data_IF_393784579751
#
_entry.id   IF_393784579751
#
_cell.length_a   1.000
_cell.length_b   1.000
_cell.length_c   1.000
_cell.angle_alpha   90.00
_cell.angle_beta   90.00
_cell.angle_gamma   90.00
#
_symmetry.space_group_name_H-M   'P 1'
#
loop_
_entity.id
_entity.type
_entity.pdbx_description
1 polymer ?
#
# COMPACT_ATOMS: atom_id res chain seq x y z
N UNK A 1 7.35 -6.55 -13.40
CA UNK A 1 7.06 -5.89 -11.67
C UNK A 1 8.96 -5.21 -11.14
N UNK A 2 8.79 -4.17 -11.12
CA UNK A 2 10.06 -3.15 -10.97
C UNK A 2 10.10 -4.08 -9.68
N UNK A 3 11.71 -4.04 -8.91
CA UNK A 3 11.84 -4.07 -7.48
C UNK A 3 12.02 -3.00 -6.49
N UNK A 4 11.91 -3.05 -5.64
CA UNK A 4 11.98 -1.82 -4.79
C UNK A 4 12.43 -2.18 -3.73
N UNK A 5 13.79 -1.93 -3.09
CA UNK A 5 14.63 -2.23 -1.69
C UNK A 5 13.79 -0.95 -1.08
N UNK A 6 13.81 -1.69 0.22
CA UNK A 6 13.31 -0.77 1.61
C UNK A 6 13.88 -1.01 2.83
N UNK A 7 14.70 -0.07 3.53
CA UNK A 7 14.73 -0.56 5.17
C UNK A 7 13.56 -0.07 6.14
N UNK A 8 13.15 -1.07 7.18
CA UNK A 8 11.90 -0.54 7.67
C UNK A 8 12.30 -1.06 9.25
N UNK A 9 12.01 -0.52 10.26
CA UNK A 9 11.78 -1.52 11.62
C UNK A 9 11.35 -2.68 11.49
N UNK A 10 11.91 -3.67 12.09
CA UNK A 10 11.10 -4.63 12.57
C UNK A 10 9.93 -5.03 13.00
N UNK A 11 9.68 -4.17 13.95
CA UNK A 11 8.34 -4.24 14.59
C UNK A 11 6.76 -3.81 13.73
N UNK A 12 6.80 -2.55 12.43
CA UNK A 12 5.95 -2.71 11.46
C UNK A 12 6.14 -4.01 10.01
N UNK A 13 6.83 -4.60 9.84
CA UNK A 13 7.20 -5.98 9.45
C UNK A 13 6.61 -7.14 10.40
N UNK A 14 6.62 -7.11 11.57
CA UNK A 14 6.05 -8.07 12.09
C UNK A 14 4.50 -7.86 12.13
N UNK A 15 4.47 -6.40 12.53
CA UNK A 15 2.54 -6.49 12.83
C UNK A 15 1.97 -6.78 11.13
N UNK A 16 3.01 -6.35 10.08
CA UNK A 16 2.42 -7.03 8.70
C UNK A 16 2.29 -8.00 8.59
N UNK A 17 3.07 -9.15 8.89
CA UNK A 17 2.94 -10.46 9.53
C UNK A 17 1.93 -11.17 10.14
N UNK A 18 1.46 -10.24 10.99
CA UNK A 18 0.32 -10.44 11.78
C UNK A 18 -1.18 -11.09 11.15
N UNK A 19 -1.26 -9.91 9.91
CA UNK A 19 -2.67 -10.10 8.83
C UNK A 19 -2.03 -10.69 7.59
N UNK A 20 -0.70 -11.60 7.74
CA UNK A 20 -0.17 -12.14 6.08
C UNK A 20 -0.78 -14.01 6.44
N UNK A 21 -1.42 -15.02 5.73
CA UNK A 21 -1.33 -16.31 5.98
C UNK A 21 -2.58 -17.08 5.06
N UNK A 22 -2.85 -18.11 5.23
CA UNK A 22 -3.96 -18.46 4.53
C UNK A 22 -5.06 -18.14 5.01
N UNK A 23 -5.46 -18.08 6.60
CA UNK A 23 -6.57 -17.40 6.52
C UNK A 23 -6.77 -16.26 7.22
N UNK A 24 -5.77 -15.43 6.54
CA UNK A 24 -6.01 -14.07 6.89
C UNK A 24 -6.34 -13.23 6.02
N UNK A 25 -6.16 -11.52 6.36
CA UNK A 25 -6.55 -10.65 5.13
C UNK A 25 -5.81 -10.73 3.62
N UNK A 26 -4.39 -11.79 4.05
CA UNK A 26 -3.26 -11.02 3.05
C UNK A 26 -2.26 -12.51 2.83
N UNK A 27 -2.32 -12.64 1.62
CA UNK A 27 -1.82 -13.95 1.35
C UNK A 27 -0.23 -14.09 1.38
N UNK A 28 0.68 -12.70 0.99
CA UNK A 28 2.10 -12.43 1.61
C UNK A 28 2.38 -11.44 1.82
N UNK A 29 3.47 -11.07 2.44
CA UNK A 29 3.85 -9.35 2.69
C UNK A 29 3.73 -8.33 1.50
N UNK A 30 4.54 -9.21 0.43
CA UNK A 30 4.07 -8.44 -0.70
C UNK A 30 3.26 -7.89 -1.20
N UNK A 31 2.01 -8.96 -0.82
CA UNK A 31 0.48 -8.72 -1.15
C UNK A 31 -0.01 -7.60 -0.46
N UNK A 32 0.11 -7.60 1.03
CA UNK A 32 -0.03 -6.70 1.86
C UNK A 32 0.19 -5.85 1.36
N UNK A 33 1.18 -4.99 1.10
CA UNK A 33 2.04 -4.05 1.01
C UNK A 33 1.90 -3.78 -0.69
N UNK A 34 1.90 -4.57 -1.45
CA UNK A 34 0.98 -4.07 -2.72
C UNK A 34 0.01 -3.20 -2.45
N UNK A 35 -1.18 -3.81 -1.82
CA UNK A 35 -2.73 -3.77 -1.44
C UNK A 35 -2.79 -2.20 -0.17
N UNK A 36 -1.99 -1.51 0.61
CA UNK A 36 -1.81 -0.92 1.15
C UNK A 36 -1.18 0.19 0.30
N UNK A 37 -0.12 0.19 0.00
CA UNK A 37 0.19 1.35 -1.48
C UNK A 37 -0.82 1.32 -2.54
N UNK A 38 -1.64 0.52 -2.75
CA UNK A 38 -2.91 1.03 -3.50
C UNK A 38 -4.33 1.92 -2.91
N UNK A 39 -4.35 1.48 -1.49
CA UNK A 39 -5.38 2.21 -0.63
C UNK A 39 -4.69 3.50 -0.35
N UNK A 40 -3.76 3.66 -0.41
CA UNK A 40 -3.01 5.17 0.25
C UNK A 40 -3.02 6.30 -1.24
N UNK A 41 -2.87 5.37 -2.03
CA UNK A 41 -3.01 6.16 -3.72
C UNK A 41 -4.24 6.50 -3.89
N UNK A 42 -5.29 5.54 -3.56
CA UNK A 42 -6.76 5.72 -3.55
C UNK A 42 -7.08 6.94 -3.33
N UNK A 43 -6.60 6.98 -2.21
CA UNK A 43 -7.34 7.86 -0.86
C UNK A 43 -6.50 9.45 -1.11
N UNK A 44 -5.41 9.49 -1.73
CA UNK A 44 -4.69 10.70 -1.83
C UNK A 44 -5.72 11.24 -3.18
N UNK A 45 -5.85 10.61 -4.24
CA UNK A 45 -6.63 10.55 -5.28
C UNK A 45 -7.91 11.19 -5.26
N UNK A 46 -8.71 10.44 -4.26
CA UNK A 46 -10.25 10.97 -3.77
C UNK A 46 -9.96 11.96 -3.09
N UNK A 47 -8.93 12.69 -2.69
CA UNK A 47 -8.45 13.83 -1.78
C UNK A 47 -8.26 15.27 -3.24
N UNK A 48 -7.61 14.51 -3.75
CA UNK A 48 -6.99 15.76 -5.06
C UNK A 48 -8.57 15.63 -5.89
N UNK A 49 -9.49 14.94 -5.98
CA UNK A 49 -10.26 15.50 -6.90
C UNK A 49 -11.56 16.45 -6.34
N UNK A 50 -11.57 16.03 -4.89
CA UNK A 50 -12.17 16.94 -3.77
C UNK A 50 -11.59 18.08 -3.84
N UNK A 51 -10.95 18.52 -4.08
CA UNK A 51 -10.05 19.55 -3.88
C UNK A 51 -9.83 20.42 -5.63
N UNK A 52 -9.96 19.44 -6.77
CA UNK A 52 -10.18 20.29 -7.45
C UNK A 52 -9.16 19.88 -8.45
N UNK A 53 -7.89 19.31 -7.65
CA UNK A 53 -6.10 19.42 -8.11
C UNK A 53 -6.20 18.21 -9.37
N UNK A 54 -7.36 18.03 -10.44
CA UNK A 54 -6.82 17.18 -11.40
C UNK A 54 -6.16 17.79 -12.11
N UNK A 55 -4.57 17.97 -12.18
CA UNK A 55 -3.61 18.65 -13.16
C UNK A 55 -3.78 17.39 -14.29
N UNK A 56 -4.10 18.10 -15.80
CA UNK A 56 -4.36 17.30 -16.41
C UNK A 56 -3.16 16.03 -16.76
N UNK A 57 -2.43 15.61 -16.30
CA UNK A 57 -1.45 14.44 -16.78
C UNK A 57 -1.75 13.82 -17.82
N UNK A 58 -1.11 14.66 -19.02
CA UNK A 58 -1.56 13.94 -20.79
C UNK A 58 0.03 12.90 -20.49
#
# INVERSE_FOLDING_TARGET
MPKVSLDMPNEILVDIKRHVGDDRKFVSVADAIRTACRKLLDQLDSIDERHGRFENDN
#
